data_IF_959281377872
#
_entry.id   IF_959281377872
#
_cell.length_a   1.000
_cell.length_b   1.000
_cell.length_c   1.000
_cell.angle_alpha   90.00
_cell.angle_beta   90.00
_cell.angle_gamma   90.00
#
_symmetry.space_group_name_H-M   'P 1'
#
loop_
_entity.id
_entity.type
_entity.pdbx_description
1 polymer ?
#
# COMPACT_ATOMS: atom_id res chain seq x y z
N UNK A 1 -38.77 69.84 -9.51
CA UNK A 1 -40.27 70.75 -9.65
C UNK A 1 -39.68 71.43 -11.19
N UNK A 2 -40.60 70.61 -12.27
CA UNK A 2 -40.38 71.75 -13.04
C UNK A 2 -41.43 72.80 -13.21
N UNK A 3 -40.59 73.87 -14.18
CA UNK A 3 -41.25 75.09 -14.52
C UNK A 3 -41.40 75.52 -15.67
N UNK A 4 -42.24 76.26 -16.27
CA UNK A 4 -42.19 76.79 -17.53
C UNK A 4 -42.52 78.44 -17.29
N UNK A 5 -42.01 79.04 -17.94
CA UNK A 5 -42.44 80.23 -18.90
C UNK A 5 -43.52 80.74 -19.25
N UNK A 6 -44.73 81.13 -18.82
CA UNK A 6 -45.72 82.22 -19.87
C UNK A 6 -46.01 83.71 -19.99
N UNK A 7 -46.65 84.22 -21.00
CA UNK A 7 -46.39 85.25 -20.83
C UNK A 7 -47.62 85.94 -20.00
N UNK A 8 -47.11 87.26 -19.29
CA UNK A 8 -47.73 87.71 -18.47
C UNK A 8 -49.36 88.10 -18.87
N UNK A 9 -50.26 88.28 -17.92
CA UNK A 9 -51.67 88.66 -17.91
C UNK A 9 -52.20 89.73 -17.77
N UNK A 10 -50.96 90.46 -16.86
CA UNK A 10 -51.24 91.90 -16.66
C UNK A 10 -50.07 92.72 -16.61
N UNK A 11 -50.60 93.84 -17.14
CA UNK A 11 -48.68 94.97 -17.00
C UNK A 11 -48.14 94.82 -15.95
N UNK A 12 -48.19 94.39 -14.88
CA UNK A 12 -47.57 94.56 -13.48
C UNK A 12 -46.61 93.24 -13.31
N UNK A 13 -46.99 92.51 -13.68
CA UNK A 13 -46.54 91.29 -14.10
C UNK A 13 -45.07 90.78 -14.34
N UNK A 14 -44.58 91.93 -14.96
CA UNK A 14 -43.41 91.85 -15.40
C UNK A 14 -42.69 91.23 -17.22
N UNK A 15 -41.99 91.00 -17.58
CA UNK A 15 -41.89 90.60 -18.96
C UNK A 15 -42.41 88.78 -19.06
N UNK A 16 -42.53 88.27 -18.14
CA UNK A 16 -42.85 86.83 -18.24
C UNK A 16 -43.13 86.16 -16.69
N UNK A 17 -44.48 85.44 -16.77
CA UNK A 17 -44.35 84.33 -15.16
C UNK A 17 -43.98 83.33 -15.24
N UNK A 18 -43.56 82.43 -14.07
CA UNK A 18 -42.74 81.74 -13.96
C UNK A 18 -44.10 80.50 -12.94
N UNK A 19 -44.42 79.24 -13.92
CA UNK A 19 -45.58 78.55 -12.97
C UNK A 19 -44.60 76.92 -13.17
N UNK A 20 -45.30 76.25 -12.36
CA UNK A 20 -45.20 74.79 -12.43
C UNK A 20 -45.74 74.62 -13.93
N UNK A 21 -44.95 73.67 -14.61
CA UNK A 21 -45.25 72.81 -15.82
C UNK A 21 -46.81 71.96 -15.12
N UNK A 22 -47.12 71.76 -14.23
CA UNK A 22 -48.23 70.50 -14.11
C UNK A 22 -49.62 71.98 -13.68
N UNK A 23 -48.92 72.93 -13.59
CA UNK A 23 -50.42 74.46 -13.49
C UNK A 23 -50.29 74.75 -15.21
N UNK A 24 -50.00 74.50 -16.34
CA UNK A 24 -50.00 74.97 -16.92
C UNK A 24 -51.30 74.67 -18.08
N UNK A 25 -51.87 75.45 -18.02
CA UNK A 25 -53.11 74.94 -18.91
C UNK A 25 -53.19 76.16 -20.20
N UNK A 26 -53.32 75.48 -21.65
CA UNK A 26 -52.39 75.99 -22.60
C UNK A 26 -54.05 77.09 -23.25
N UNK A 27 -55.32 76.61 -22.24
CA UNK A 27 -56.54 77.73 -22.74
C UNK A 27 -56.26 78.86 -21.89
N UNK A 28 -55.48 78.84 -21.02
CA UNK A 28 -55.74 80.19 -19.73
C UNK A 28 -54.22 80.95 -19.96
N UNK A 29 -52.99 80.06 -20.31
CA UNK A 29 -51.93 80.36 -20.86
C UNK A 29 -51.20 80.48 -21.86
N UNK A 30 -50.15 81.87 -21.99
CA UNK A 30 -49.72 81.44 -23.67
C UNK A 30 -48.35 81.00 -23.25
N UNK A 31 -47.59 80.25 -23.22
CA UNK A 31 -46.39 80.09 -23.40
C UNK A 31 -45.28 81.61 -24.26
N UNK A 32 -44.07 81.66 -23.44
CA UNK A 32 -43.24 82.80 -23.42
C UNK A 32 -42.31 81.92 -25.33
N UNK A 33 -42.07 82.73 -26.30
CA UNK A 33 -41.28 82.23 -27.66
C UNK A 33 -39.94 81.65 -26.89
N UNK A 34 -39.88 80.18 -27.55
CA UNK A 34 -39.15 79.10 -27.30
C UNK A 34 -39.32 78.35 -26.52
N UNK A 35 -40.59 78.03 -25.26
CA UNK A 35 -40.46 77.09 -24.59
C UNK A 35 -41.37 75.66 -25.07
N UNK A 36 -40.93 74.86 -24.54
CA UNK A 36 -42.14 73.86 -24.74
C UNK A 36 -42.13 73.21 -23.53
N UNK A 37 -43.21 72.26 -23.45
CA UNK A 37 -43.30 71.01 -21.78
C UNK A 37 -42.76 70.38 -22.38
N UNK A 38 -41.93 70.10 -21.64
CA UNK A 38 -41.20 68.91 -21.33
C UNK A 38 -41.75 67.43 -21.88
N UNK A 39 -42.40 66.98 -22.62
CA UNK A 39 -42.56 65.66 -23.23
C UNK A 39 -41.80 64.49 -22.40
N UNK A 40 -42.01 63.49 -21.45
CA UNK A 40 -41.58 62.81 -21.40
C UNK A 40 -41.68 61.23 -22.20
N UNK A 41 -40.54 60.74 -22.84
CA UNK A 41 -40.69 59.75 -24.00
C UNK A 41 -40.34 58.47 -22.49
N UNK A 42 -41.39 57.81 -22.37
CA UNK A 42 -41.22 56.73 -22.02
C UNK A 42 -40.75 55.49 -23.06
N UNK A 43 -38.99 55.26 -22.77
CA UNK A 43 -38.62 54.37 -23.76
C UNK A 43 -38.77 53.01 -23.05
N UNK A 44 -39.32 52.37 -23.37
CA UNK A 44 -39.46 50.73 -22.83
C UNK A 44 -38.25 49.96 -23.76
N UNK A 45 -37.07 49.76 -22.84
CA UNK A 45 -35.97 49.03 -23.48
C UNK A 45 -36.42 47.72 -22.66
N UNK A 46 -36.92 46.43 -23.88
CA UNK A 46 -37.16 45.15 -23.66
C UNK A 46 -35.52 44.21 -23.70
N UNK A 47 -35.13 44.46 -22.72
CA UNK A 47 -34.08 43.73 -22.61
C UNK A 47 -34.66 41.81 -22.53
N UNK A 48 -34.43 41.21 -23.71
CA UNK A 48 -34.56 39.82 -24.02
C UNK A 48 -33.19 39.22 -24.12
N UNK A 49 -33.37 38.24 -23.33
CA UNK A 49 -32.11 37.29 -23.40
C UNK A 49 -31.37 36.72 -24.71
N UNK A 50 -30.09 37.00 -24.80
CA UNK A 50 -29.54 36.20 -26.24
C UNK A 50 -30.19 35.10 -26.38
N UNK A 51 -30.16 34.63 -27.49
CA UNK A 51 -30.80 32.83 -27.76
C UNK A 51 -29.45 32.22 -27.39
N UNK A 52 -28.28 32.67 -27.77
CA UNK A 52 -26.99 31.99 -26.99
C UNK A 52 -26.93 31.67 -25.37
N UNK A 53 -27.09 32.95 -24.62
CA UNK A 53 -27.18 32.65 -23.50
C UNK A 53 -28.18 32.09 -23.25
N UNK A 54 -29.66 31.67 -23.73
CA UNK A 54 -30.79 30.70 -22.69
C UNK A 54 -30.49 29.57 -23.61
N UNK A 55 -29.55 28.91 -24.11
CA UNK A 55 -28.80 27.53 -24.84
C UNK A 55 -27.97 27.27 -23.82
N UNK A 56 -27.31 28.42 -23.17
CA UNK A 56 -26.02 27.98 -22.43
C UNK A 56 -26.78 27.78 -20.79
N UNK A 57 -27.42 28.33 -20.20
CA UNK A 57 -28.61 28.28 -19.14
C UNK A 57 -28.77 26.71 -19.37
N UNK A 58 -29.81 26.47 -20.81
CA UNK A 58 -30.74 25.30 -20.33
C UNK A 58 -29.56 24.17 -20.79
N UNK A 59 -28.38 24.17 -21.10
CA UNK A 59 -27.36 23.04 -21.03
C UNK A 59 -26.59 23.01 -19.67
N UNK A 60 -26.32 23.90 -19.04
CA UNK A 60 -25.62 24.41 -17.46
C UNK A 60 -26.99 23.53 -16.73
N UNK A 61 -28.55 23.76 -16.66
CA UNK A 61 -29.61 22.79 -15.96
C UNK A 61 -29.49 21.33 -16.58
N UNK A 62 -29.39 21.39 -18.06
CA UNK A 62 -29.50 19.30 -18.28
C UNK A 62 -27.92 18.80 -17.49
N UNK A 63 -27.00 19.45 -17.27
CA UNK A 63 -25.85 19.26 -16.50
C UNK A 63 -25.89 18.59 -14.85
N UNK A 64 -26.50 20.37 -14.52
CA UNK A 64 -26.92 19.68 -13.00
C UNK A 64 -27.55 18.41 -12.71
N UNK A 65 -28.90 18.53 -13.83
CA UNK A 65 -29.66 17.45 -13.72
C UNK A 65 -29.31 16.33 -13.46
N UNK A 66 -28.51 16.10 -14.37
CA UNK A 66 -27.56 14.36 -14.78
C UNK A 66 -26.46 14.35 -13.81
N UNK A 67 -25.69 14.87 -12.90
CA UNK A 67 -24.87 15.08 -11.56
C UNK A 67 -26.00 15.27 -10.32
N UNK A 68 -26.86 15.29 -10.12
CA UNK A 68 -28.04 15.11 -8.93
C UNK A 68 -28.49 14.27 -9.35
N UNK A 69 -29.07 13.09 -10.49
CA UNK A 69 -28.88 12.16 -10.52
C UNK A 69 -28.11 10.71 -10.44
N UNK A 70 -26.68 11.10 -10.64
CA UNK A 70 -25.72 10.31 -10.39
C UNK A 70 -25.06 10.38 -9.09
N UNK A 71 -25.23 10.94 -8.65
CA UNK A 71 -25.07 11.52 -6.84
C UNK A 71 -26.02 10.65 -5.96
N UNK A 72 -27.07 10.70 -6.29
CA UNK A 72 -28.39 9.92 -6.00
C UNK A 72 -27.90 8.37 -6.44
N UNK A 73 -27.26 7.83 -7.01
CA UNK A 73 -27.10 6.49 -7.40
C UNK A 73 -25.75 6.19 -7.09
N UNK A 74 -25.17 7.04 -6.96
CA UNK A 74 -23.90 6.76 -6.21
C UNK A 74 -23.93 6.61 -4.42
N UNK A 75 -24.58 7.07 -4.16
CA UNK A 75 -25.11 7.62 -2.84
C UNK A 75 -25.91 6.14 -2.39
N UNK A 76 -26.84 5.24 -3.26
CA UNK A 76 -27.04 4.31 -2.85
C UNK A 76 -26.40 3.03 -3.04
N UNK A 77 -25.35 3.18 -4.04
CA UNK A 77 -24.34 1.97 -4.29
C UNK A 77 -23.54 1.94 -2.65
N UNK A 78 -23.20 2.98 -2.13
CA UNK A 78 -22.20 3.12 -1.20
C UNK A 78 -23.02 2.57 0.16
N UNK A 79 -24.61 3.03 -0.12
CA UNK A 79 -25.49 1.88 1.47
C UNK A 79 -25.49 0.86 1.03
N UNK A 80 -25.64 0.05 -0.03
CA UNK A 80 -25.53 -1.60 -0.21
C UNK A 80 -24.43 -1.87 0.20
N UNK A 81 -23.02 -1.17 -0.36
CA UNK A 81 -21.66 -2.10 -0.42
C UNK A 81 -21.50 -1.58 1.31
N UNK A 82 -21.83 -0.81 1.73
CA UNK A 82 -21.81 -1.02 3.22
C UNK A 82 -22.86 -1.58 4.00
N UNK A 83 -23.98 -2.01 3.80
CA UNK A 83 -24.78 -3.19 4.06
C UNK A 83 -24.02 -4.45 3.64
N UNK A 84 -23.62 -4.57 2.73
CA UNK A 84 -22.64 -5.88 2.44
C UNK A 84 -21.47 -6.06 3.58
N UNK A 85 -20.71 -5.00 3.56
CA UNK A 85 -19.75 -5.16 4.68
C UNK A 85 -20.02 -5.22 6.04
N UNK A 86 -21.52 -5.06 6.55
CA UNK A 86 -21.35 -4.97 7.71
C UNK A 86 -22.67 -6.59 8.12
N UNK A 87 -23.35 -6.46 6.94
CA UNK A 87 -23.94 -7.82 6.87
C UNK A 87 -23.01 -9.14 6.98
N UNK A 88 -21.94 -9.20 5.88
CA UNK A 88 -21.30 -9.79 5.91
C UNK A 88 -21.13 -10.57 7.13
N UNK A 89 -21.32 -11.96 7.61
CA UNK A 89 -20.71 -13.00 8.78
C UNK A 89 -19.64 -12.43 9.14
N UNK A 90 -18.91 -12.26 10.79
CA UNK A 90 -17.75 -11.75 10.59
C UNK A 90 -17.00 -12.63 10.37
N UNK A 91 -16.16 -12.27 9.14
CA UNK A 91 -14.80 -13.64 8.72
C UNK A 91 -14.79 -14.87 9.98
N UNK A 92 -14.92 -15.81 9.36
CA UNK A 92 -14.80 -16.96 11.08
C UNK A 92 -13.16 -16.97 10.30
N UNK A 93 -12.35 -16.04 11.35
CA UNK A 93 -11.05 -15.82 11.51
C UNK A 93 -10.70 -17.17 12.64
N UNK A 94 -11.58 -17.87 13.61
CA UNK A 94 -11.34 -19.36 14.02
C UNK A 94 -10.65 -19.92 13.56
N UNK A 95 -10.22 -20.06 11.93
CA UNK A 95 -9.11 -20.86 10.96
C UNK A 95 -7.80 -20.30 11.22
N UNK A 96 -7.60 -18.56 11.37
CA UNK A 96 -6.80 -18.45 10.96
C UNK A 96 -5.78 -18.56 12.86
N UNK A 97 -4.71 -18.78 12.21
CA UNK A 97 -3.31 -18.72 13.89
C UNK A 97 -3.58 -17.30 14.15
N UNK A 98 -3.69 -17.08 15.59
CA UNK A 98 -3.79 -15.98 16.47
C UNK A 98 -1.90 -15.61 15.82
N UNK A 99 -1.95 -14.34 16.49
CA UNK A 99 -1.10 -13.58 16.07
C UNK A 99 0.13 -14.52 17.48
N UNK A 100 -0.35 -14.89 18.60
CA UNK A 100 0.35 -15.28 19.33
C UNK A 100 0.79 -16.45 19.07
N UNK A 101 0.26 -17.05 18.31
CA UNK A 101 0.90 -18.75 17.49
C UNK A 101 2.44 -18.48 17.24
N UNK A 102 2.32 -17.20 16.77
CA UNK A 102 3.61 -16.95 15.85
C UNK A 102 5.18 -16.57 16.48
N UNK A 103 4.49 -16.36 17.91
CA UNK A 103 5.86 -15.92 18.98
C UNK A 103 6.17 -17.25 19.21
N UNK A 104 5.14 -18.27 19.51
CA UNK A 104 5.18 -19.64 19.70
C UNK A 104 6.22 -20.29 19.20
N UNK A 105 5.75 -20.07 17.73
CA UNK A 105 6.55 -20.89 16.76
C UNK A 105 8.03 -20.20 16.43
N UNK A 106 7.76 -19.12 16.62
CA UNK A 106 9.31 -18.48 16.51
C UNK A 106 10.50 -18.95 17.68
N UNK A 107 9.58 -18.68 18.89
CA UNK A 107 10.27 -19.62 19.88
C UNK A 107 10.70 -20.88 19.88
N UNK A 108 9.73 -21.80 18.81
CA UNK A 108 10.22 -23.63 19.08
C UNK A 108 11.54 -23.81 17.38
N UNK A 109 11.02 -22.52 16.43
CA UNK A 109 12.13 -22.59 15.62
C UNK A 109 13.47 -22.65 16.14
N UNK A 110 13.93 -21.29 16.94
CA UNK A 110 14.79 -21.15 17.50
C UNK A 110 15.35 -21.99 18.41
N UNK A 111 14.38 -22.86 19.16
CA UNK A 111 15.64 -24.26 20.54
C UNK A 111 15.37 -24.99 19.25
N UNK A 112 14.77 -25.34 18.36
CA UNK A 112 14.95 -26.54 17.57
C UNK A 112 16.64 -26.00 16.32
N UNK A 113 16.86 -24.80 16.34
CA UNK A 113 18.31 -24.71 15.44
C UNK A 113 18.96 -24.48 16.23
N UNK A 114 19.57 -24.33 18.05
CA UNK A 114 20.26 -24.37 18.82
C UNK A 114 19.88 -26.15 19.45
N UNK A 115 19.00 -27.01 19.15
CA UNK A 115 19.45 -28.77 19.13
C UNK A 115 20.15 -28.94 18.07
N UNK A 116 19.67 -28.77 17.04
CA UNK A 116 20.61 -28.92 15.54
C UNK A 116 21.85 -28.61 15.51
N UNK A 117 22.43 -27.40 16.15
CA UNK A 117 23.68 -27.28 16.20
C UNK A 117 24.48 -28.03 17.37
N UNK A 118 23.80 -28.14 18.37
CA UNK A 118 24.40 -29.23 18.90
C UNK A 118 24.73 -30.41 18.53
N UNK A 119 23.68 -30.79 17.90
CA UNK A 119 24.00 -32.54 17.44
C UNK A 119 24.68 -32.40 16.53
N UNK A 120 25.03 -31.21 16.00
CA UNK A 120 26.38 -31.26 14.72
C UNK A 120 27.66 -31.52 15.30
N UNK A 121 27.63 -31.02 16.17
CA UNK A 121 28.82 -30.51 17.04
C UNK A 121 29.05 -32.12 17.89
N UNK A 122 28.30 -32.73 18.26
CA UNK A 122 28.40 -34.12 19.01
C UNK A 122 28.67 -34.64 17.95
N UNK A 123 28.34 -34.72 16.47
CA UNK A 123 28.36 -35.87 15.64
C UNK A 123 29.62 -35.57 14.86
N UNK A 124 30.41 -34.20 15.01
CA UNK A 124 31.57 -34.16 14.68
C UNK A 124 32.53 -34.42 15.46
N UNK A 125 32.22 -34.24 16.90
CA UNK A 125 33.58 -35.00 17.99
C UNK A 125 33.15 -35.96 18.13
N UNK A 126 32.11 -37.33 17.66
CA UNK A 126 31.92 -38.51 17.51
C UNK A 126 32.70 -39.32 16.27
N UNK A 127 32.80 -38.35 15.17
CA UNK A 127 33.74 -38.99 14.08
C UNK A 127 34.86 -39.07 14.10
N UNK A 128 35.35 -37.78 15.13
CA UNK A 128 36.65 -37.64 15.37
C UNK A 128 37.53 -38.75 16.04
N UNK A 129 36.51 -39.11 17.05
CA UNK A 129 36.76 -40.26 17.92
C UNK A 129 36.96 -41.40 17.37
N UNK A 130 36.44 -42.05 16.46
CA UNK A 130 35.74 -42.91 15.82
C UNK A 130 37.37 -43.02 14.71
N UNK A 131 37.60 -41.78 14.04
CA UNK A 131 39.13 -41.63 13.40
C UNK A 131 40.17 -41.81 14.10
N UNK A 132 40.30 -41.17 15.71
CA UNK A 132 41.74 -41.08 16.06
C UNK A 132 41.35 -42.96 16.77
N UNK A 133 40.08 -43.47 16.99
CA UNK A 133 40.62 -44.65 17.54
C UNK A 133 40.74 -45.74 16.55
N UNK A 134 40.52 -45.27 14.86
CA UNK A 134 40.86 -46.45 13.81
C UNK A 134 42.29 -46.11 14.04
N UNK A 135 43.17 -45.26 13.55
CA UNK A 135 44.01 -44.75 13.75
C UNK A 135 45.50 -45.40 14.60
N UNK A 136 44.87 -45.75 15.63
CA UNK A 136 45.34 -46.13 17.02
C UNK A 136 45.24 -47.74 17.06
N UNK A 137 44.35 -48.02 16.43
CA UNK A 137 44.49 -49.63 16.21
C UNK A 137 44.79 -49.71 14.82
N UNK A 138 44.94 -48.96 13.80
CA UNK A 138 45.99 -49.56 12.95
C UNK A 138 47.38 -49.26 13.14
N UNK A 139 47.82 -48.48 14.23
CA UNK A 139 48.83 -47.84 14.93
C UNK A 139 49.73 -49.76 15.15
N UNK A 140 48.28 -49.94 16.35
CA UNK A 140 48.87 -50.80 17.91
C UNK A 140 48.69 -52.31 16.68
N UNK A 141 48.24 -52.42 15.31
CA UNK A 141 48.47 -53.86 14.43
C UNK A 141 49.84 -53.56 13.61
N UNK A 142 50.12 -52.52 13.37
CA UNK A 142 51.37 -52.57 12.99
C UNK A 142 52.80 -52.64 13.81
N UNK A 143 52.65 -53.90 13.52
CA UNK A 143 53.55 -54.79 14.62
C UNK A 143 55.06 -55.23 13.60
N UNK A 144 56.22 -54.51 14.25
CA UNK A 144 57.24 -54.90 13.03
C UNK A 144 57.92 -56.47 13.75
N UNK A 145 57.71 -57.36 13.22
CA UNK A 145 58.13 -58.85 13.61
C UNK A 145 59.05 -58.70 13.74
N UNK A 146 59.81 -58.13 12.12
CA UNK A 146 61.54 -58.64 12.20
C UNK A 146 62.73 -57.94 13.38
N UNK A 147 62.25 -57.87 14.49
CA UNK A 147 63.00 -57.88 15.65
C UNK A 147 62.60 -58.49 16.45
N UNK A 148 62.10 -59.23 16.16
CA UNK A 148 61.71 -60.90 17.38
C UNK A 148 62.91 -61.73 17.07
N UNK A 149 62.94 -62.58 18.01
CA UNK A 149 63.75 -63.94 17.99
C UNK A 149 62.87 -64.85 17.36
N UNK A 150 63.51 -65.98 16.80
CA UNK A 150 62.62 -67.17 16.64
C UNK A 150 62.01 -67.64 17.18
N UNK A 151 62.10 -67.75 18.38
CA UNK A 151 61.20 -68.44 19.81
C UNK A 151 60.06 -67.23 20.16
N UNK A 152 60.26 -66.39 20.07
CA UNK A 152 58.90 -65.04 20.27
C UNK A 152 58.20 -65.10 18.92
N UNK A 153 58.98 -64.94 17.62
CA UNK A 153 57.99 -65.35 15.91
C UNK A 153 57.20 -66.69 16.17
N UNK A 154 57.70 -67.85 16.65
CA UNK A 154 56.99 -69.14 17.17
C UNK A 154 55.53 -69.05 18.05
N UNK A 155 56.20 -67.97 19.30
CA UNK A 155 55.01 -68.13 20.21
C UNK A 155 54.09 -66.83 19.72
N UNK A 156 53.98 -66.07 18.59
CA UNK A 156 53.25 -64.96 17.71
C UNK A 156 52.68 -65.89 17.27
N UNK A 157 53.29 -66.71 16.36
CA UNK A 157 52.74 -67.61 15.22
C UNK A 157 51.37 -68.74 15.67
N UNK A 158 52.38 -69.40 16.94
CA UNK A 158 50.95 -69.56 18.12
C UNK A 158 49.55 -69.09 18.28
N UNK A 159 49.79 -68.20 18.53
CA UNK A 159 48.76 -67.14 19.43
C UNK A 159 48.04 -66.41 18.22
N UNK A 160 48.50 -66.18 17.26
CA UNK A 160 47.62 -66.13 15.82
C UNK A 160 46.76 -67.10 15.12
N UNK A 161 47.67 -68.48 15.89
CA UNK A 161 46.73 -69.85 15.33
C UNK A 161 47.22 -70.52 13.80
N UNK A 162 48.88 -69.96 13.55
CA UNK A 162 49.60 -70.05 12.21
C UNK A 162 50.24 -71.17 12.84
N UNK A 163 49.68 -72.30 11.78
CA UNK A 163 51.15 -73.57 11.83
C UNK A 163 52.05 -73.69 10.72
N UNK A 164 53.29 -74.06 11.73
CA UNK A 164 54.77 -73.63 10.92
C UNK A 164 55.44 -74.88 11.36
N UNK A 165 56.45 -75.45 10.27
CA UNK A 165 57.06 -76.58 10.21
C UNK A 165 58.28 -76.21 11.82
N UNK A 166 58.68 -76.89 12.52
CA UNK A 166 59.72 -77.49 13.59
C UNK A 166 60.67 -76.53 13.47
N UNK A 167 61.23 -76.76 12.15
CA UNK A 167 62.70 -76.62 11.76
C UNK A 167 63.16 -75.24 10.94
N UNK A 168 61.49 -74.65 10.62
CA UNK A 168 61.41 -73.43 10.42
C UNK A 168 62.26 -72.19 10.40
N UNK A 169 62.98 -71.40 9.16
CA UNK A 169 64.02 -70.79 10.28
C UNK A 169 63.68 -69.47 10.61
N UNK A 170 63.96 -68.18 10.84
CA UNK A 170 63.85 -66.93 10.82
C UNK A 170 63.00 -66.11 9.65
N UNK A 171 63.18 -66.00 8.51
CA UNK A 171 62.88 -65.79 7.87
C UNK A 171 61.53 -66.03 7.09
N UNK A 172 61.43 -67.54 7.00
CA UNK A 172 60.48 -68.09 6.98
C UNK A 172 59.09 -67.90 8.06
N UNK A 173 59.26 -68.18 9.27
CA UNK A 173 58.23 -67.89 10.12
C UNK A 173 57.90 -66.24 10.02
N UNK A 174 58.88 -64.91 9.87
CA UNK A 174 58.20 -63.97 9.49
C UNK A 174 57.52 -63.56 8.28
N UNK A 175 57.88 -64.38 7.45
CA UNK A 175 57.06 -64.22 5.98
C UNK A 175 55.58 -64.54 6.02
N UNK A 176 55.31 -65.77 7.07
CA UNK A 176 53.97 -66.45 7.33
C UNK A 176 53.40 -65.02 8.56
N UNK A 177 54.06 -64.12 9.29
CA UNK A 177 53.64 -63.30 9.63
C UNK A 177 53.33 -61.41 8.69
N UNK A 178 53.88 -61.78 7.91
CA UNK A 178 53.73 -60.47 6.83
C UNK A 178 52.39 -60.94 5.47
N UNK A 179 52.10 -61.83 5.34
CA UNK A 179 50.99 -62.05 4.96
C UNK A 179 49.87 -61.74 5.17
N UNK A 180 48.92 -61.21 6.14
CA UNK A 180 48.06 -60.27 6.04
C UNK A 180 47.63 -59.21 5.50
#
# INVERSE_FOLDING_TARGET
MKTIKIKPSSPDQGDFVVINESDFDPKVHELVEGETPHQTIAVTLTTSISPELQATIDRAQAECEKVVAENAELKGQLETLKSEMTQGEPADLTGLIPVEQFDALALDLTNTKAQLATVQGELIAFKNDVGAMQARIAELQSVDYSKLKVDELKDVLKLKSIEFPSDAKKDDLLALLTKE
#
